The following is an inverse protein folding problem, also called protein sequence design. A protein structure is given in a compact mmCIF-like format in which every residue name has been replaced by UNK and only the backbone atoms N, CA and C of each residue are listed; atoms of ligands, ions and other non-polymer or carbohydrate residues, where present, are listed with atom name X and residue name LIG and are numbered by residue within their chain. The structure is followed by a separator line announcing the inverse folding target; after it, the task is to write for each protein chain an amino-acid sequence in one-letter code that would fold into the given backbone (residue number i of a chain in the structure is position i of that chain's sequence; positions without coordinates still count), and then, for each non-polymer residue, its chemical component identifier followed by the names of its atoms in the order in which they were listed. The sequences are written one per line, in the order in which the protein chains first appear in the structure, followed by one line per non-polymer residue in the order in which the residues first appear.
data_IF_898630034003
#
_entry.id   IF_898630034003
#
_cell.length_a   1.000
_cell.length_b   1.000
_cell.length_c   1.000
_cell.angle_alpha   90.00
_cell.angle_beta   90.00
_cell.angle_gamma   90.00
#
_symmetry.space_group_name_H-M   'P 1'
#
loop_
_entity.id
_entity.type
_entity.pdbx_description
1 polymer ?
#
# COMPACT_ATOMS: atom_id res chain seq x y z
N UNK A 1 5.75 6.57 -14.68
CA UNK A 1 5.16 4.74 -14.79
C UNK A 1 5.28 3.86 -13.62
N UNK A 2 3.98 3.48 -13.12
CA UNK A 2 3.81 2.39 -11.72
C UNK A 2 4.05 0.87 -12.28
N UNK A 3 4.87 0.51 -11.21
CA UNK A 3 4.88 -1.19 -11.18
C UNK A 3 4.09 -1.82 -11.05
N UNK A 4 3.59 -2.79 -11.26
CA UNK A 4 2.65 -3.96 -10.87
C UNK A 4 2.94 -5.18 -10.31
N UNK A 5 1.88 -5.93 -9.32
CA UNK A 5 1.86 -6.96 -8.51
C UNK A 5 0.86 -7.85 -8.90
N UNK A 6 1.20 -9.08 -8.88
CA UNK A 6 -0.43 -10.46 -9.05
C UNK A 6 -0.21 -10.59 -7.81
N UNK A 7 -1.62 -10.50 -7.03
CA UNK A 7 -0.99 -11.31 -5.85
C UNK A 7 -2.03 -12.63 -5.88
N UNK A 8 -1.93 -13.22 -4.68
CA UNK A 8 -1.97 -14.49 -4.80
C UNK A 8 -3.69 -15.22 -5.36
N UNK A 9 -4.45 -14.18 -4.85
CA UNK A 9 -6.10 -13.55 -5.76
C UNK A 9 -5.91 -13.83 -6.77
N UNK A 10 -4.98 -13.37 -7.80
CA UNK A 10 -5.23 -12.71 -9.14
C UNK A 10 -5.45 -11.40 -9.27
N UNK A 11 -5.37 -10.78 -8.30
CA UNK A 11 -5.64 -9.10 -8.67
C UNK A 11 -4.18 -8.74 -8.82
N UNK A 12 -4.49 -7.59 -9.53
CA UNK A 12 -2.90 -6.67 -9.90
C UNK A 12 -3.30 -5.49 -9.47
N UNK A 13 -2.18 -5.15 -8.63
CA UNK A 13 -1.94 -4.19 -7.76
C UNK A 13 -1.02 -3.29 -8.51
N UNK A 14 -0.79 -2.10 -8.56
CA UNK A 14 0.02 -0.96 -9.42
C UNK A 14 0.16 -0.23 -7.69
N UNK A 15 1.92 -0.47 -8.24
CA UNK A 15 2.53 0.63 -6.78
C UNK A 15 3.74 1.22 -7.27
N UNK A 16 4.56 1.93 -6.12
CA UNK A 16 5.93 2.72 -6.43
C UNK A 16 6.27 1.80 -5.22
N UNK A 17 7.82 2.00 -5.24
CA UNK A 17 8.48 1.45 -3.83
C UNK A 17 9.96 1.96 -4.87
N UNK A 18 10.30 2.58 -2.87
CA UNK A 18 12.00 2.88 -3.29
C UNK A 18 12.43 2.18 -2.08
N UNK A 19 13.67 1.93 -2.43
CA UNK A 19 14.43 1.42 -2.01
C UNK A 19 15.15 2.17 -0.69
N UNK A 20 15.28 2.14 0.53
CA UNK A 20 16.07 2.67 1.45
C UNK A 20 16.09 1.73 2.91
N UNK A 21 17.13 2.15 4.21
CA UNK A 21 17.03 1.52 4.95
C UNK A 21 15.82 1.02 6.02
N UNK A 22 15.86 0.24 6.40
CA UNK A 22 14.85 -0.41 7.51
C UNK A 22 14.81 0.36 9.06
N UNK A 23 13.37 0.24 9.86
CA UNK A 23 12.20 0.13 8.91
C UNK A 23 11.90 0.96 7.78
N UNK A 24 11.26 -0.08 6.82
CA UNK A 24 10.89 1.10 6.01
C UNK A 24 9.21 1.51 6.10
N UNK A 25 8.51 2.26 5.29
CA UNK A 25 7.24 2.93 5.59
C UNK A 25 6.63 2.41 4.52
N UNK A 26 5.25 1.56 4.70
CA UNK A 26 3.90 1.19 3.70
C UNK A 26 2.99 2.46 4.26
N UNK A 27 2.30 3.23 2.91
CA UNK A 27 1.57 3.71 3.27
C UNK A 27 -0.11 3.05 2.76
N UNK A 28 -1.03 3.32 3.54
CA UNK A 28 -2.44 2.13 3.33
C UNK A 28 -3.34 3.78 3.48
N UNK A 29 -3.53 3.66 2.15
CA UNK A 29 -4.71 4.24 1.71
C UNK A 29 -5.97 4.59 2.19
N UNK A 30 -6.79 5.67 1.67
CA UNK A 30 -8.09 5.80 2.43
C UNK A 30 -9.43 5.00 1.21
N UNK A 31 -10.48 5.19 1.75
CA UNK A 31 -11.38 4.19 0.62
C UNK A 31 -11.83 5.56 -0.28
N UNK A 32 -11.89 4.93 -1.77
CA UNK A 32 -11.84 5.66 -3.05
C UNK A 32 -10.31 6.49 -3.10
N UNK A 33 -9.65 6.40 -2.44
CA UNK A 33 -8.28 7.15 -3.35
C UNK A 33 -7.59 6.26 -3.49
N UNK A 34 -6.18 7.09 -4.09
CA UNK A 34 -5.23 6.34 -4.93
C UNK A 34 -3.68 7.19 -4.17
N UNK A 35 -2.90 5.97 -4.40
CA UNK A 35 -1.67 6.19 -4.74
C UNK A 35 -0.83 7.68 -4.96
N UNK A 36 -1.95 8.15 -5.41
CA UNK A 36 -1.24 9.73 -6.11
C UNK A 36 -1.40 10.97 -5.51
N UNK A 37 -2.48 10.42 -4.01
CA UNK A 37 -2.78 11.58 -3.43
C UNK A 37 -2.28 12.08 -2.52
N UNK A 38 -2.23 13.57 -1.81
CA UNK A 38 -1.66 14.25 -0.97
C UNK A 38 -0.57 13.96 -0.22
N UNK A 39 -1.28 13.10 0.70
CA UNK A 39 -0.87 12.12 2.01
C UNK A 39 -0.02 11.27 1.87
N UNK A 40 0.37 10.16 0.43
CA UNK A 40 1.10 9.17 0.42
C UNK A 40 2.42 10.37 -0.41
N UNK A 41 2.23 11.08 -1.57
CA UNK A 41 3.65 11.27 -2.12
C UNK A 41 4.32 12.39 -1.23
N UNK A 42 3.75 13.14 -0.06
CA UNK A 42 4.26 14.02 1.35
C UNK A 42 4.85 12.64 1.89
N UNK A 43 4.43 11.79 2.71
CA UNK A 43 4.99 10.65 3.17
C UNK A 43 6.21 10.19 2.47
N UNK A 44 6.36 10.14 0.86
CA UNK A 44 7.32 9.42 0.27
C UNK A 44 8.53 10.36 0.01
N UNK A 45 8.34 11.99 -0.01
CA UNK A 45 9.28 12.82 -0.16
C UNK A 45 10.36 12.51 1.48
N UNK A 46 9.20 12.88 2.38
CA UNK A 46 9.75 12.76 3.66
C UNK A 46 10.76 11.43 4.25
N UNK A 47 9.93 9.94 3.20
CA UNK A 47 11.11 8.48 3.32
C UNK A 47 12.18 8.87 3.34
N UNK A 48 11.93 9.79 1.91
CA UNK A 48 13.61 9.92 0.71
C UNK A 48 14.33 10.45 1.57
N UNK A 49 13.62 11.90 1.77
CA UNK A 49 14.62 12.97 2.60
C UNK A 49 15.54 12.30 3.72
N UNK A 50 14.69 10.73 4.60
CA UNK A 50 15.81 10.23 5.73
C UNK A 50 16.38 8.84 5.23
N UNK A 51 16.45 8.61 3.90
CA UNK A 51 16.50 7.52 3.30
C UNK A 51 16.47 6.10 3.57
N UNK A 52 14.97 6.11 4.11
CA UNK A 52 13.93 5.19 4.69
C UNK A 52 13.41 4.49 3.06
N UNK A 53 13.10 3.05 3.10
CA UNK A 53 12.65 2.63 1.69
C UNK A 53 10.89 3.06 2.31
N UNK A 54 10.19 2.80 1.34
CA UNK A 54 8.98 3.69 0.92
C UNK A 54 7.71 2.74 0.11
N UNK A 55 6.85 2.44 0.20
CA UNK A 55 5.87 1.91 -0.87
C UNK A 55 4.80 2.45 -0.73
N UNK A 56 3.87 2.97 -1.69
CA UNK A 56 2.71 3.07 -1.76
C UNK A 56 1.78 2.52 -2.84
N UNK A 57 0.49 2.34 -2.61
CA UNK A 57 -0.03 1.74 -3.78
C UNK A 57 -1.44 1.41 -4.00
N UNK A 58 -1.86 1.34 -4.61
CA UNK A 58 -3.51 1.16 -4.85
C UNK A 58 -4.07 -0.29 -4.94
N UNK A 59 -5.17 -0.31 -3.82
CA UNK A 59 -5.75 -1.17 -3.52
C UNK A 59 -6.49 -1.71 -5.17
N UNK A 60 -7.34 -3.30 -5.13
CA UNK A 60 -7.47 -3.59 -6.04
C UNK A 60 -8.93 -2.34 -6.27
N UNK A 61 -9.61 -2.05 -7.91
CA UNK A 61 -10.48 -1.16 -7.88
C UNK A 61 -10.38 0.62 -7.69
N UNK A 62 -9.00 0.46 -7.42
CA UNK A 62 -8.82 1.70 -6.73
C UNK A 62 -7.79 2.11 -7.65
N UNK A 63 -7.41 3.51 -7.98
CA UNK A 63 -6.52 4.25 -9.10
C UNK A 63 -6.34 3.27 -9.93
N UNK A 64 -4.70 2.95 -10.38
CA UNK A 64 -4.22 2.05 -11.89
C UNK A 64 -4.37 0.58 -11.50
N UNK A 65 -5.48 -0.10 -10.04
CA UNK A 65 -5.28 -1.57 -9.97
C UNK A 65 -6.27 -2.02 -10.71
N UNK A 66 -6.21 -3.80 -11.27
CA UNK A 66 -7.18 -3.79 -11.85
C UNK A 66 -8.76 -4.14 -10.72
N UNK A 67 -9.39 -4.61 -11.31
CA UNK A 67 -11.09 -4.78 -10.54
C UNK A 67 -11.77 -3.38 -10.52
N UNK A 68 -13.28 -3.50 -10.76
CA UNK A 68 -13.53 -2.62 -10.08
C UNK A 68 -14.40 -2.24 -8.64
N UNK A 69 -14.43 -0.89 -8.35
CA UNK A 69 -14.34 -0.39 -7.47
C UNK A 69 -15.49 -1.24 -6.44
N UNK A 70 -16.52 -1.00 -7.25
CA UNK A 70 -17.78 -1.74 -6.68
C UNK A 70 -17.81 -3.44 -6.33
N UNK A 71 -16.68 -4.29 -6.88
CA UNK A 71 -16.22 -5.67 -6.62
C UNK A 71 -15.62 -6.12 -5.29
N UNK A 72 -15.19 -4.89 -5.03
CA UNK A 72 -14.27 -4.87 -3.39
C UNK A 72 -14.78 -4.57 -2.34
N UNK A 73 -14.48 -5.41 -1.37
CA UNK A 73 -14.62 -4.78 0.47
C UNK A 73 -13.62 -4.98 1.06
N UNK A 74 -13.70 -4.27 2.35
CA UNK A 74 -12.35 -4.01 3.29
C UNK A 74 -11.40 -5.33 3.24
N UNK A 75 -12.05 -6.90 3.42
CA UNK A 75 -11.70 -7.50 3.69
C UNK A 75 -10.72 -7.69 2.73
N UNK A 76 -11.30 -7.84 0.94
CA UNK A 76 -10.11 -7.84 -0.07
C UNK A 76 -9.15 -6.98 0.07
N UNK A 77 -9.08 -5.77 0.46
CA UNK A 77 -8.32 -4.61 0.79
C UNK A 77 -7.28 -5.11 1.77
N UNK A 78 -7.68 -5.15 2.88
CA UNK A 78 -6.89 -5.68 3.42
C UNK A 78 -5.89 -7.17 2.78
N UNK A 79 -5.95 -8.43 2.14
CA UNK A 79 -5.72 -8.88 1.62
C UNK A 79 -4.51 -8.81 0.06
N UNK A 80 -5.32 -7.36 -0.04
CA UNK A 80 -4.18 -6.52 -1.20
C UNK A 80 -3.28 -6.20 -0.33
N UNK A 81 -3.16 -5.50 0.75
CA UNK A 81 -2.70 -4.83 1.40
C UNK A 81 -1.18 -5.89 1.86
N UNK A 82 -1.25 -7.11 2.53
CA UNK A 82 -0.70 -7.98 3.03
C UNK A 82 0.11 -8.35 1.76
N UNK A 83 -0.58 -8.58 0.92
CA UNK A 83 0.57 -9.18 -0.33
C UNK A 83 1.29 -8.35 -0.63
N UNK A 84 0.70 -6.96 -0.84
CA UNK A 84 1.78 -5.68 -1.24
C UNK A 84 3.19 -6.08 0.33
N UNK A 85 3.10 -6.10 1.40
CA UNK A 85 3.46 -6.46 2.29
C UNK A 85 4.81 -7.59 2.21
N UNK A 86 4.06 -8.71 1.73
CA UNK A 86 5.12 -10.04 1.99
C UNK A 86 5.87 -9.87 0.71
N UNK A 87 5.28 -9.31 -0.71
CA UNK A 87 6.16 -9.48 -1.92
C UNK A 87 7.41 -7.84 -2.21
N UNK A 88 6.86 -6.61 -1.44
CA UNK A 88 8.05 -5.97 -1.51
C UNK A 88 8.62 -5.34 -0.45
N UNK A 89 8.53 -5.84 0.58
CA UNK A 89 9.04 -5.11 1.88
C UNK A 89 9.66 -6.75 2.73
N UNK A 90 10.63 -6.62 3.51
CA UNK A 90 11.40 -7.38 4.45
C UNK A 90 11.16 -6.96 5.85
N UNK A 91 11.38 -7.92 7.00
CA UNK A 91 11.39 -7.52 8.01
C UNK A 91 10.52 -6.33 8.40
N UNK A 92 10.74 -5.81 9.83
CA UNK A 92 9.56 -4.56 10.30
C UNK A 92 9.05 -3.51 9.55
N UNK A 93 7.93 -3.20 9.65
CA UNK A 93 7.38 -2.34 8.39
C UNK A 93 6.96 -0.60 9.61
N UNK A 94 6.82 0.15 9.34
CA UNK A 94 5.73 0.88 10.13
C UNK A 94 4.96 0.70 8.64
N UNK A 95 3.38 1.32 9.11
CA UNK A 95 2.30 1.07 8.25
C UNK A 95 2.04 2.60 9.16
N UNK A 96 1.39 3.16 7.55
CA UNK A 96 0.81 4.58 7.99
C UNK A 96 -0.61 4.30 7.48
N UNK A 97 -1.47 4.63 8.24
CA UNK A 97 -2.81 4.57 7.81
C UNK A 97 -3.38 5.78 7.40
N UNK A 98 -4.38 5.77 6.34
CA UNK A 98 -5.08 7.02 6.29
C UNK A 98 -6.80 6.30 6.10
N UNK A 99 -7.70 6.66 7.13
CA UNK A 99 -8.93 6.92 6.94
C UNK A 99 -9.40 4.80 6.92
N UNK A 100 -9.52 4.30 6.16
CA UNK A 100 -9.76 2.66 6.28
C UNK A 100 -8.63 2.59 6.45
N UNK A 101 -7.86 2.72 5.65
CA UNK A 101 -6.22 2.46 5.73
C UNK A 101 -5.82 2.46 7.03
N UNK A 102 -6.59 3.02 8.10
CA UNK A 102 -5.71 2.76 9.59
C UNK A 102 -6.40 1.86 10.05
N UNK A 103 -7.42 1.28 9.52
CA UNK A 103 -8.95 0.30 9.96
C UNK A 103 -7.56 -0.87 9.35
N UNK A 104 -7.13 -1.02 7.98
CA UNK A 104 -6.18 -1.94 7.47
C UNK A 104 -5.00 -2.26 8.26
N UNK A 105 -4.09 -1.20 8.48
CA UNK A 105 -3.11 -1.25 9.17
C UNK A 105 -3.21 -1.88 10.49
N UNK A 106 -4.41 -1.89 11.68
CA UNK A 106 -4.55 -2.61 12.54
C UNK A 106 -4.95 -3.90 12.50
N UNK A 107 -5.53 -4.31 11.80
CA UNK A 107 -6.21 -5.81 11.08
C UNK A 107 -4.80 -6.35 11.08
N UNK A 108 -3.91 -5.86 10.21
CA UNK A 108 -2.84 -6.72 9.64
C UNK A 108 -1.84 -6.47 10.74
N UNK A 109 -1.84 -5.43 11.68
CA UNK A 109 -0.29 -5.49 12.55
C UNK A 109 -1.01 -6.82 13.58
N UNK A 110 -2.52 -7.05 13.78
CA UNK A 110 -2.70 -8.58 14.64
C UNK A 110 -3.09 -9.60 14.10
N UNK A 111 -2.57 -9.40 12.83
CA UNK A 111 -2.17 -10.92 12.10
C UNK A 111 -0.45 -12.00 12.69
#
# INVERSE_FOLDING_TARGET
MPSHLTTPAGRRLAYHATAGAEPGVVFLGGFKSDMEGTKALWLEEWARARGRAFVRFDYSGHGQSSGAFTEGCVGDWAQDARAVLEALTDGPQILVGSSMGGWIALLLARA
#
